data_IF_159626235741
#
_entry.id   IF_159626235741
#
_cell.length_a   1.000
_cell.length_b   1.000
_cell.length_c   1.000
_cell.angle_alpha   90.00
_cell.angle_beta   90.00
_cell.angle_gamma   90.00
#
_symmetry.space_group_name_H-M   'P 1'
#
loop_
_entity.id
_entity.type
_entity.pdbx_description
1 polymer ?
#
# COMPACT_ATOMS: atom_id res chain seq x y z
N UNK A 1 27.82 25.77 22.37
CA UNK A 1 28.38 24.36 22.61
C UNK A 1 29.14 23.91 21.27
N UNK A 2 28.83 23.45 20.54
CA UNK A 2 29.78 23.36 19.03
C UNK A 2 30.81 24.91 18.73
N UNK A 3 30.07 25.86 19.43
CA UNK A 3 31.00 27.07 18.87
C UNK A 3 32.23 26.57 20.12
N UNK A 4 31.82 26.32 21.09
CA UNK A 4 32.99 26.06 22.54
C UNK A 4 33.34 25.07 22.05
N UNK A 5 33.45 23.77 21.54
CA UNK A 5 33.54 22.66 21.12
C UNK A 5 35.40 22.73 20.15
N UNK A 6 34.72 23.75 18.89
CA UNK A 6 35.90 24.15 17.98
C UNK A 6 36.87 24.99 18.79
N UNK A 7 36.30 26.03 19.72
CA UNK A 7 37.53 26.86 20.02
C UNK A 7 38.64 26.45 21.00
N UNK A 8 38.56 25.14 21.58
CA UNK A 8 39.40 24.18 22.04
C UNK A 8 40.09 23.42 21.39
N UNK A 9 39.43 23.15 20.31
CA UNK A 9 40.36 22.50 19.12
C UNK A 9 41.43 23.33 18.02
N UNK A 10 40.79 24.32 18.08
CA UNK A 10 41.43 25.50 16.77
C UNK A 10 41.85 26.21 17.28
N UNK A 11 42.62 26.72 18.21
CA UNK A 11 42.94 28.33 18.32
C UNK A 11 43.07 29.30 17.54
N UNK A 12 43.99 29.07 16.59
CA UNK A 12 44.29 29.59 15.27
C UNK A 12 43.40 30.64 14.41
N UNK A 13 42.08 30.17 14.81
CA UNK A 13 41.11 31.00 13.84
C UNK A 13 41.03 30.60 12.21
N UNK A 14 41.95 29.86 11.73
CA UNK A 14 41.92 29.59 10.52
C UNK A 14 40.64 29.23 9.90
N UNK A 15 40.00 29.46 9.02
CA UNK A 15 38.73 29.09 8.19
C UNK A 15 39.10 28.31 7.45
N UNK A 16 39.48 26.85 7.49
CA UNK A 16 39.65 25.76 6.64
C UNK A 16 38.53 25.01 5.97
N UNK A 17 37.84 24.75 5.20
CA UNK A 17 36.71 23.99 4.69
C UNK A 17 36.67 22.80 5.73
N UNK A 18 37.41 21.96 6.34
CA UNK A 18 37.60 21.33 7.20
C UNK A 18 36.41 21.58 8.54
N UNK A 19 36.98 22.37 9.11
CA UNK A 19 35.95 23.52 10.70
C UNK A 19 34.95 23.79 10.08
N UNK A 20 34.32 24.17 8.90
CA UNK A 20 32.74 24.42 8.69
C UNK A 20 32.27 22.61 8.77
N UNK A 21 32.82 21.82 7.95
CA UNK A 21 32.30 20.80 7.98
C UNK A 21 31.79 20.07 10.01
N UNK A 22 33.05 19.91 10.56
CA UNK A 22 33.17 19.85 11.95
C UNK A 22 32.30 20.75 12.46
N UNK A 23 31.81 22.05 12.21
CA UNK A 23 31.02 22.60 12.76
C UNK A 23 29.33 21.97 12.87
N UNK A 24 29.42 22.08 11.52
CA UNK A 24 28.11 21.39 10.66
C UNK A 24 27.75 19.67 11.09
N UNK A 25 28.28 18.89 11.36
CA UNK A 25 28.89 17.81 12.04
C UNK A 25 28.40 17.91 13.87
N UNK A 26 29.55 18.57 14.34
CA UNK A 26 29.26 19.26 15.89
C UNK A 26 27.18 19.77 16.09
N UNK A 27 27.25 20.31 16.00
CA UNK A 27 25.90 21.36 15.83
C UNK A 27 24.45 19.73 15.70
N UNK A 28 24.94 19.33 14.67
CA UNK A 28 23.88 17.91 14.43
C UNK A 28 23.95 17.08 15.99
N UNK A 29 25.76 16.88 16.33
CA UNK A 29 25.53 15.93 17.33
C UNK A 29 24.90 16.66 19.21
N UNK A 30 25.07 17.82 19.15
CA UNK A 30 24.41 18.85 20.27
C UNK A 30 23.06 18.90 19.81
N UNK A 31 22.74 19.16 18.97
CA UNK A 31 20.58 19.52 18.57
C UNK A 31 20.23 17.99 18.91
N UNK A 32 20.92 17.23 18.32
CA UNK A 32 20.30 15.92 18.61
C UNK A 32 20.72 14.59 19.41
N UNK A 33 20.90 14.95 20.64
CA UNK A 33 21.17 14.61 22.02
C UNK A 33 22.35 13.50 21.63
N UNK A 34 23.56 13.46 21.14
CA UNK A 34 24.72 12.61 20.53
C UNK A 34 24.95 12.16 21.43
N UNK A 35 25.11 12.40 22.88
CA UNK A 35 25.40 11.62 23.87
C UNK A 35 25.09 10.48 24.45
N UNK A 36 23.53 10.24 24.12
CA UNK A 36 22.42 9.19 24.31
C UNK A 36 22.26 8.63 23.07
N UNK A 37 23.11 9.06 21.67
CA UNK A 37 22.55 7.92 20.77
C UNK A 37 23.17 6.28 21.02
N UNK A 38 22.46 5.58 19.95
CA UNK A 38 22.91 4.11 20.43
C UNK A 38 24.07 4.13 20.25
N UNK A 39 24.84 4.70 19.17
CA UNK A 39 26.82 4.11 18.61
C UNK A 39 26.62 5.73 17.67
N UNK A 40 27.72 6.55 18.78
CA UNK A 40 28.38 7.84 18.26
C UNK A 40 29.95 7.47 17.97
N UNK A 41 30.38 6.43 17.81
CA UNK A 41 31.33 6.12 17.90
C UNK A 41 32.45 7.47 17.06
N UNK A 42 33.63 7.96 17.72
CA UNK A 42 34.45 8.64 17.02
C UNK A 42 33.71 9.86 17.48
N UNK A 43 32.42 10.35 17.06
CA UNK A 43 32.32 11.95 17.21
C UNK A 43 32.94 12.21 18.44
N UNK A 44 33.03 13.78 18.18
CA UNK A 44 33.78 15.30 19.19
C UNK A 44 35.32 14.63 19.65
N UNK A 45 35.65 13.13 18.78
CA UNK A 45 37.00 13.42 18.70
C UNK A 45 37.91 14.04 17.92
N UNK A 46 39.25 13.93 18.26
CA UNK A 46 40.15 15.03 17.46
C UNK A 46 40.58 14.52 15.93
N UNK A 47 40.13 13.07 16.29
CA UNK A 47 40.49 12.59 14.41
C UNK A 47 39.35 12.59 13.27
N UNK A 48 39.72 12.39 11.93
CA UNK A 48 38.92 13.17 11.28
C UNK A 48 37.60 12.98 10.90
N UNK A 49 37.00 13.90 10.77
CA UNK A 49 35.32 13.73 10.85
C UNK A 49 34.83 12.21 10.06
N UNK A 50 35.35 11.91 8.90
CA UNK A 50 35.14 10.82 8.05
C UNK A 50 35.15 9.56 8.83
N UNK A 51 36.29 9.47 10.24
CA UNK A 51 36.35 8.28 10.71
C UNK A 51 35.14 8.15 12.10
N UNK A 52 34.26 9.37 12.04
CA UNK A 52 33.03 9.31 12.74
C UNK A 52 31.81 8.27 13.00
N UNK A 53 31.12 7.89 13.30
CA UNK A 53 30.19 6.83 12.87
C UNK A 53 29.20 7.27 12.35
N UNK A 54 28.94 6.69 11.30
CA UNK A 54 27.71 7.49 10.10
C UNK A 54 27.92 8.73 9.09
N UNK A 55 29.30 8.90 9.04
CA UNK A 55 29.78 9.93 8.26
C UNK A 55 30.42 9.45 7.17
N UNK A 56 30.24 9.58 6.02
CA UNK A 56 30.58 8.75 4.70
C UNK A 56 30.99 10.54 4.11
N UNK A 57 32.56 9.83 3.67
CA UNK A 57 33.58 11.19 3.08
C UNK A 57 33.58 10.81 1.66
N UNK A 58 33.70 11.85 0.77
CA UNK A 58 34.84 11.53 -0.30
C UNK A 58 36.27 11.38 -0.35
N UNK A 59 36.81 11.26 -1.60
CA UNK A 59 37.89 11.26 -1.92
C UNK A 59 39.13 12.76 -1.42
N UNK A 60 38.49 13.25 -1.36
CA UNK A 60 38.81 14.74 -0.07
C UNK A 60 38.37 15.50 1.30
N UNK A 61 38.15 14.01 1.46
CA UNK A 61 37.60 13.91 2.65
C UNK A 61 36.31 15.03 3.47
N UNK A 62 36.15 15.03 2.43
CA UNK A 62 34.65 16.07 2.39
C UNK A 62 33.18 15.24 2.59
N UNK A 63 32.07 15.67 3.88
CA UNK A 63 31.41 14.44 4.38
C UNK A 63 30.35 14.64 2.79
N UNK A 64 29.65 13.60 2.49
CA UNK A 64 28.74 13.48 1.08
C UNK A 64 27.27 12.39 1.56
N UNK A 65 27.60 11.89 2.96
CA UNK A 65 26.66 11.38 3.38
C UNK A 65 26.58 11.10 5.09
N UNK A 66 25.93 11.32 5.67
CA UNK A 66 24.86 10.74 7.28
C UNK A 66 24.09 10.19 7.30
N UNK A 67 24.49 9.25 7.92
CA UNK A 67 23.57 7.81 7.95
C UNK A 67 23.75 7.78 9.34
N UNK A 68 22.62 8.24 10.42
CA UNK A 68 22.61 7.96 12.04
C UNK A 68 20.71 7.01 11.84
N UNK A 69 20.66 6.03 10.64
CA UNK A 69 19.51 5.60 10.44
C UNK A 69 19.43 4.45 12.03
N UNK A 70 18.17 4.30 12.72
CA UNK A 70 18.06 3.68 14.08
C UNK A 70 19.32 3.49 14.75
N UNK A 71 18.96 4.95 15.56
CA UNK A 71 20.17 5.30 16.40
C UNK A 71 19.89 5.93 17.51
N UNK A 72 18.90 6.01 17.62
CA UNK A 72 17.92 6.71 18.86
C UNK A 72 18.40 8.54 19.35
N UNK A 73 18.28 8.50 17.74
CA UNK A 73 18.41 10.50 17.60
C UNK A 73 17.38 11.00 17.97
N UNK A 74 17.45 12.13 18.98
CA UNK A 74 16.41 12.96 19.56
C UNK A 74 16.54 14.30 18.77
N UNK A 75 15.60 14.86 19.53
CA UNK A 75 15.80 16.52 19.19
C UNK A 75 15.59 16.81 18.04
N UNK A 76 16.23 18.02 17.65
CA UNK A 76 15.56 18.78 16.27
C UNK A 76 16.84 18.45 15.47
N UNK A 77 16.45 19.00 13.93
CA UNK A 77 17.50 18.74 12.80
C UNK A 77 18.06 19.98 13.19
N UNK A 78 19.11 20.58 13.15
CA UNK A 78 19.54 22.51 13.00
C UNK A 78 19.55 22.84 12.28
N UNK A 79 19.32 24.18 12.00
CA UNK A 79 19.13 25.06 10.84
C UNK A 79 21.25 25.04 9.92
N UNK A 80 21.88 24.60 10.79
CA UNK A 80 23.23 24.64 10.66
C UNK A 80 24.04 23.03 10.24
N UNK A 81 22.68 22.35 9.85
CA UNK A 81 23.07 21.32 8.96
C UNK A 81 23.43 21.99 7.33
N UNK A 82 23.00 22.74 6.97
CA UNK A 82 23.22 23.91 5.57
C UNK A 82 24.74 23.62 5.54
N UNK A 83 25.41 23.89 6.45
CA UNK A 83 26.65 24.14 6.07
C UNK A 83 27.52 23.14 5.55
N UNK A 84 27.02 21.45 5.65
CA UNK A 84 27.47 20.57 5.14
C UNK A 84 26.85 20.21 3.69
N UNK A 85 27.61 21.60 2.83
CA UNK A 85 26.98 21.96 1.31
C UNK A 85 27.61 20.64 0.30
N UNK A 86 28.15 19.79 1.01
CA UNK A 86 28.72 18.52 -0.42
C UNK A 86 27.75 17.51 0.26
N UNK A 87 26.54 17.27 0.71
CA UNK A 87 26.19 16.21 1.65
C UNK A 87 25.19 15.97 0.42
N UNK A 88 25.68 14.44 0.00
CA UNK A 88 24.55 13.97 -1.23
C UNK A 88 23.22 13.29 -0.52
N UNK A 89 23.55 12.42 0.82
CA UNK A 89 22.95 11.20 1.56
C UNK A 89 22.54 12.03 3.22
N UNK A 90 21.14 12.80 3.27
CA UNK A 90 21.00 12.22 4.47
C UNK A 90 19.86 11.48 5.08
N UNK A 91 20.51 10.22 6.13
CA UNK A 91 19.24 9.18 6.41
C UNK A 91 19.36 9.18 7.63
N UNK A 92 18.15 10.05 8.23
CA UNK A 92 17.57 9.32 9.82
C UNK A 92 16.43 9.01 9.76
N UNK A 93 16.28 7.65 9.22
CA UNK A 93 15.09 6.97 9.57
C UNK A 93 15.40 6.19 10.72
N UNK A 94 13.89 6.13 11.57
CA UNK A 94 13.37 5.03 12.26
C UNK A 94 14.31 5.68 13.58
N UNK A 95 14.19 7.29 14.07
CA UNK A 95 14.33 7.66 15.33
C UNK A 95 13.41 8.68 16.59
N UNK A 96 13.43 9.60 17.11
CA UNK A 96 12.89 9.75 17.80
C UNK A 96 13.19 11.81 17.32
N UNK A 97 13.62 11.78 16.47
CA UNK A 97 13.56 13.55 15.87
C UNK A 97 13.00 14.13 15.96
N UNK A 98 12.07 15.16 16.28
CA UNK A 98 10.85 16.20 16.72
C UNK A 98 11.04 17.52 16.07
N UNK A 99 10.31 18.21 16.07
CA UNK A 99 10.27 20.01 15.81
C UNK A 99 9.77 19.64 13.97
N UNK A 100 10.28 20.97 13.25
CA UNK A 100 10.12 20.81 11.90
C UNK A 100 11.14 20.29 10.91
N UNK A 101 10.67 19.90 9.32
CA UNK A 101 11.68 19.82 8.60
C UNK A 101 12.41 21.49 8.36
N UNK A 102 13.65 21.77 8.68
CA UNK A 102 13.89 23.19 8.64
C UNK A 102 14.77 23.43 7.20
N UNK A 103 14.36 25.17 7.51
CA UNK A 103 15.02 26.52 6.24
C UNK A 103 16.33 26.03 5.63
N UNK A 104 17.83 25.67 6.71
CA UNK A 104 18.45 25.43 6.48
C UNK A 104 18.47 24.04 5.44
N UNK A 105 17.98 23.47 5.38
CA UNK A 105 18.03 22.09 4.08
C UNK A 105 18.22 22.63 2.75
N UNK A 106 17.66 23.86 2.66
CA UNK A 106 17.84 24.82 1.16
C UNK A 106 19.21 24.71 1.02
N UNK A 107 20.38 25.10 1.93
CA UNK A 107 21.42 25.19 1.89
C UNK A 107 22.35 23.66 0.49
N UNK A 108 21.62 22.72 0.98
CA UNK A 108 22.35 21.33 0.36
C UNK A 108 21.81 21.06 -0.85
N UNK A 109 22.45 21.74 -1.76
CA UNK A 109 22.14 21.89 -3.13
C UNK A 109 22.57 20.52 -3.82
N UNK A 110 22.97 19.60 -3.26
CA UNK A 110 23.80 18.59 -3.70
C UNK A 110 22.68 17.38 -3.02
N UNK A 111 22.14 17.18 -2.36
CA UNK A 111 21.33 16.90 -1.92
C UNK A 111 20.14 15.85 -2.58
N UNK A 112 20.93 14.34 -2.81
CA UNK A 112 20.10 13.39 -3.54
C UNK A 112 19.45 12.00 -3.47
N UNK A 113 19.52 11.99 -1.82
CA UNK A 113 18.48 11.28 -0.77
C UNK A 113 18.22 12.15 0.35
N UNK A 114 16.87 11.97 1.06
CA UNK A 114 16.82 12.48 2.31
C UNK A 114 15.60 11.58 2.76
N UNK A 115 16.15 10.71 4.13
CA UNK A 115 15.22 9.80 4.24
C UNK A 115 14.99 10.04 6.03
N UNK A 116 14.04 10.55 6.56
CA UNK A 116 13.41 11.40 7.45
C UNK A 116 12.23 10.68 7.86
N UNK A 117 12.22 8.85 7.21
CA UNK A 117 10.79 8.49 7.52
C UNK A 117 10.78 8.07 8.86
N UNK A 118 9.71 7.46 9.83
CA UNK A 118 9.42 6.76 11.43
C UNK A 118 10.26 7.99 12.84
N UNK A 119 9.52 9.04 12.42
CA UNK A 119 10.15 9.86 12.97
C UNK A 119 9.03 10.56 13.83
N UNK A 120 9.10 12.34 14.91
CA UNK A 120 8.14 12.69 15.36
C UNK A 120 8.24 14.35 14.76
N UNK A 121 8.58 14.27 13.26
CA UNK A 121 8.83 15.33 12.67
C UNK A 121 6.97 15.90 12.79
N UNK A 122 6.82 17.07 12.31
CA UNK A 122 5.84 18.21 12.40
C UNK A 122 6.06 19.40 11.82
N UNK A 123 5.12 19.92 11.12
CA UNK A 123 5.18 21.84 10.51
C UNK A 123 4.92 21.51 9.15
N UNK A 124 5.13 21.64 8.03
CA UNK A 124 5.09 21.55 6.66
C UNK A 124 5.63 20.67 6.16
N UNK A 125 5.11 19.77 5.62
CA UNK A 125 5.50 18.29 4.70
C UNK A 125 6.43 18.57 3.53
N UNK A 126 6.22 19.95 2.96
CA UNK A 126 6.55 20.69 1.93
C UNK A 126 7.34 21.95 1.75
N UNK A 127 8.27 22.38 3.36
CA UNK A 127 8.69 23.66 2.87
C UNK A 127 9.15 24.15 1.46
N UNK A 128 9.17 25.21 1.54
CA UNK A 128 10.05 25.82 0.19
C UNK A 128 11.39 25.84 -0.08
N UNK A 129 12.67 25.24 0.97
CA UNK A 129 13.29 24.15 1.43
C UNK A 129 13.89 23.58 -0.02
N UNK A 130 12.75 22.18 0.87
CA UNK A 130 12.95 20.84 0.08
C UNK A 130 12.44 21.50 -1.87
N UNK A 131 11.04 21.81 -1.96
CA UNK A 131 11.24 22.54 -3.47
C UNK A 131 12.16 22.98 -4.00
N UNK A 132 13.21 23.46 -3.56
CA UNK A 132 14.91 24.08 -4.36
C UNK A 132 15.56 22.71 -4.61
N UNK A 133 15.55 22.07 -3.84
CA UNK A 133 16.28 20.75 -4.13
C UNK A 133 16.78 20.04 -5.14
N UNK A 134 16.82 20.52 -6.47
CA UNK A 134 16.91 20.18 -7.70
C UNK A 134 17.37 18.80 -8.00
N UNK A 135 18.50 18.39 -7.18
CA UNK A 135 19.03 16.95 -7.02
C UNK A 135 18.39 15.66 -6.81
N UNK A 136 17.35 16.46 -6.16
CA UNK A 136 16.60 15.02 -5.22
C UNK A 136 16.27 13.89 -5.87
N UNK A 137 16.07 13.04 -5.56
CA UNK A 137 16.01 11.51 -6.55
C UNK A 137 15.11 11.29 -5.62
N UNK A 138 15.38 11.23 -4.15
CA UNK A 138 14.49 10.13 -3.40
C UNK A 138 13.82 10.98 -1.72
N UNK A 139 12.89 11.54 -2.35
CA UNK A 139 12.03 12.07 -0.61
C UNK A 139 11.48 11.67 0.08
N UNK A 140 11.76 11.32 1.08
CA UNK A 140 11.06 10.25 2.01
C UNK A 140 10.83 10.55 3.61
N UNK A 141 9.43 10.83 3.88
CA UNK A 141 8.72 11.92 5.29
C UNK A 141 7.56 10.91 5.86
N UNK A 142 7.62 9.55 5.48
CA UNK A 142 6.27 8.43 5.79
C UNK A 142 6.20 8.19 7.31
N UNK A 143 5.24 8.41 7.94
CA UNK A 143 5.36 7.83 9.10
C UNK A 143 5.79 8.85 10.34
N UNK A 144 5.21 10.23 10.21
CA UNK A 144 5.85 11.24 11.07
C UNK A 144 4.23 12.13 10.96
N UNK A 145 4.29 13.35 11.98
CA UNK A 145 2.97 14.08 11.94
C UNK A 145 3.16 15.50 10.83
N UNK A 146 3.72 15.42 10.11
CA UNK A 146 3.72 16.38 9.35
C UNK A 146 2.63 16.44 8.40
N UNK A 147 2.13 18.26 8.45
CA UNK A 147 0.87 18.65 8.09
C UNK A 147 1.01 19.84 6.51
N UNK A 148 -0.21 20.22 5.89
CA UNK A 148 0.13 21.28 4.95
C UNK A 148 -0.76 20.28 3.66
N UNK A 149 -0.40 20.92 2.36
CA UNK A 149 -0.50 20.64 1.31
C UNK A 149 0.69 20.41 0.41
N UNK A 150 0.79 19.72 -0.55
CA UNK A 150 1.00 19.78 -1.84
C UNK A 150 1.23 21.09 -2.28
N UNK A 151 2.53 21.77 -2.86
CA UNK A 151 2.63 22.61 -3.23
C UNK A 151 3.01 22.77 -5.03
N UNK A 152 2.60 23.51 -5.65
CA UNK A 152 2.58 23.31 -6.98
C UNK A 152 4.25 23.48 -7.34
N UNK A 153 5.03 23.92 -6.72
CA UNK A 153 6.45 23.52 -7.00
C UNK A 153 7.09 22.50 -6.75
N UNK A 154 6.42 21.48 -6.39
CA UNK A 154 6.35 20.32 -6.12
C UNK A 154 7.37 19.51 -7.72
N UNK A 155 6.62 20.16 -8.85
CA UNK A 155 7.00 20.14 -10.09
C UNK A 155 8.55 20.42 -10.75
N UNK A 156 9.27 21.22 -9.79
CA UNK A 156 10.29 21.64 -9.84
C UNK A 156 11.72 20.76 -9.58
N UNK A 157 11.38 19.15 -8.99
CA UNK A 157 11.95 18.40 -8.58
C UNK A 157 11.80 17.57 -9.35
N UNK A 158 12.40 17.77 -11.17
CA UNK A 158 12.73 17.06 -11.88
C UNK A 158 13.12 15.44 -12.15
N UNK A 159 14.16 15.18 -11.04
CA UNK A 159 14.95 14.29 -10.95
C UNK A 159 14.54 13.61 -10.14
N UNK A 160 13.50 13.49 -9.27
CA UNK A 160 12.73 12.72 -8.11
C UNK A 160 12.13 11.37 -8.78
N UNK A 161 12.82 10.13 -8.44
CA UNK A 161 12.69 8.86 -8.12
C UNK A 161 10.99 8.44 -7.17
N UNK A 162 11.42 8.40 -6.05
CA UNK A 162 10.72 8.26 -4.82
C UNK A 162 10.01 9.70 -3.85
N UNK A 163 8.73 9.32 -3.97
CA UNK A 163 8.20 10.31 -3.14
C UNK A 163 7.06 9.65 -1.83
N UNK A 164 7.95 9.70 -0.94
CA UNK A 164 7.43 8.87 0.21
C UNK A 164 6.90 9.73 1.07
N UNK A 165 5.66 9.97 1.53
CA UNK A 165 4.89 10.85 2.56
C UNK A 165 3.49 10.63 3.18
N UNK A 166 3.40 9.13 2.84
CA UNK A 166 2.14 8.34 3.57
C UNK A 166 2.60 8.14 5.47
N UNK A 167 1.07 8.07 5.73
CA UNK A 167 0.94 8.22 7.69
C UNK A 167 1.60 9.35 7.72
N UNK A 168 0.97 10.69 8.02
CA UNK A 168 0.88 12.00 8.20
C UNK A 168 -0.57 12.44 7.94
N UNK A 169 -0.28 13.63 8.33
CA UNK A 169 -1.57 14.22 8.08
C UNK A 169 -1.60 15.62 7.17
N UNK A 170 -1.58 15.10 5.67
CA UNK A 170 -1.07 16.44 5.03
C UNK A 170 -2.30 16.27 4.03
N UNK A 171 -2.81 17.16 3.79
CA UNK A 171 -4.10 17.64 3.11
C UNK A 171 -4.18 18.67 2.34
N UNK A 172 -5.27 18.82 1.48
CA UNK A 172 -5.59 19.85 0.78
C UNK A 172 -5.37 19.00 -0.77
N UNK A 173 -5.16 19.24 -1.86
CA UNK A 173 -4.74 18.50 -3.26
C UNK A 173 -3.70 18.26 -4.05
N UNK A 174 -3.45 17.39 -5.02
CA UNK A 174 -2.62 17.00 -5.54
C UNK A 174 -2.37 18.24 -6.61
N UNK A 175 -1.99 18.62 -6.66
CA UNK A 175 -1.44 20.08 -8.04
C UNK A 175 -0.76 19.19 -9.08
N UNK A 176 -1.87 19.79 -10.54
CA UNK A 176 -1.41 19.03 -11.61
C UNK A 176 0.15 19.12 -11.83
N UNK A 177 0.92 19.98 -11.45
CA UNK A 177 2.34 20.14 -11.83
C UNK A 177 3.18 18.65 -11.17
N UNK A 178 2.36 17.82 -10.68
CA UNK A 178 2.88 16.63 -9.85
C UNK A 178 3.37 15.46 -11.16
N UNK A 179 2.66 16.11 -12.65
CA UNK A 179 2.74 15.39 -13.86
C UNK A 179 4.47 15.65 -14.12
N UNK A 180 4.94 16.89 -13.87
CA UNK A 180 6.28 17.02 -14.62
C UNK A 180 7.28 16.72 -13.45
N UNK A 181 7.03 15.79 -12.70
CA UNK A 181 8.05 14.70 -12.36
C UNK A 181 8.39 13.56 -12.97
N UNK A 182 8.89 13.99 -14.94
CA UNK A 182 8.75 12.34 -15.45
C UNK A 182 10.07 11.40 -14.81
N UNK A 183 10.98 11.59 -13.56
CA UNK A 183 11.81 10.57 -13.52
C UNK A 183 10.87 9.49 -12.08
N UNK A 184 9.88 10.18 -11.77
CA UNK A 184 9.24 9.50 -10.82
C UNK A 184 8.40 8.22 -10.74
N UNK A 185 8.97 7.25 -10.12
CA UNK A 185 9.20 5.82 -10.04
C UNK A 185 7.70 5.45 -8.93
N UNK A 186 7.74 5.86 -7.73
CA UNK A 186 6.63 5.36 -6.82
C UNK A 186 6.44 6.53 -6.18
N UNK A 187 5.26 6.85 -5.37
CA UNK A 187 4.40 7.66 -5.30
C UNK A 187 3.66 6.68 -3.86
N UNK A 188 3.96 7.22 -2.69
CA UNK A 188 3.34 7.16 -1.35
C UNK A 188 2.56 8.21 -0.49
N UNK A 189 1.30 7.97 -1.02
CA UNK A 189 0.83 9.32 0.13
C UNK A 189 -0.35 7.98 0.79
N UNK A 190 -0.61 7.10 0.98
CA UNK A 190 -1.25 6.39 1.90
C UNK A 190 -1.52 7.04 3.21
N UNK A 191 -2.80 7.00 4.10
CA UNK A 191 -2.87 7.05 5.10
C UNK A 191 -2.93 8.57 5.49
N UNK A 192 -3.34 9.91 5.12
CA UNK A 192 -3.26 11.22 5.26
C UNK A 192 -4.62 11.51 4.63
N UNK A 193 -4.95 13.26 4.48
CA UNK A 193 -5.86 13.88 4.71
C UNK A 193 -6.05 14.63 2.93
N UNK A 194 -5.61 13.95 2.76
CA UNK A 194 -5.36 14.52 1.36
C UNK A 194 -7.22 14.31 0.40
N UNK A 195 -7.63 15.52 -0.10
CA UNK A 195 -8.94 15.46 -1.01
C UNK A 195 -8.33 16.31 -2.45
N UNK A 196 -9.94 16.02 -3.14
CA UNK A 196 -10.18 16.68 -4.06
C UNK A 196 -10.04 15.36 -4.84
N UNK A 197 -10.24 15.76 -6.49
CA UNK A 197 -9.48 14.99 -7.53
C UNK A 197 -8.49 14.54 -7.96
N UNK A 198 -8.04 13.30 -8.64
CA UNK A 198 -6.71 12.73 -8.66
C UNK A 198 -6.60 13.60 -9.92
N UNK A 199 -5.71 14.07 -10.00
CA UNK A 199 -4.92 14.80 -11.07
C UNK A 199 -5.02 13.95 -12.50
N UNK A 200 -5.25 14.15 -13.80
CA UNK A 200 -4.77 13.17 -15.15
C UNK A 200 -3.55 13.30 -15.34
N UNK A 201 -2.90 14.25 -14.98
CA UNK A 201 -1.41 14.38 -15.26
C UNK A 201 -0.75 13.45 -14.41
N UNK A 202 -1.22 12.51 -13.63
CA UNK A 202 -0.48 11.17 -13.23
C UNK A 202 -0.03 10.14 -14.15
N UNK A 203 -1.32 10.25 -14.61
CA UNK A 203 -1.07 9.80 -16.34
C UNK A 203 0.29 9.92 -17.33
N UNK A 204 1.17 11.00 -16.79
CA UNK A 204 2.29 11.25 -17.96
C UNK A 204 3.27 10.94 -17.27
N UNK A 205 3.47 10.31 -16.20
CA UNK A 205 4.61 9.44 -15.47
C UNK A 205 4.88 8.03 -15.57
N UNK A 206 5.98 7.73 -15.84
CA UNK A 206 5.94 6.19 -16.03
C UNK A 206 6.37 5.98 -14.68
N UNK A 207 5.28 5.87 -13.79
CA UNK A 207 4.86 4.91 -12.37
C UNK A 207 5.09 3.72 -12.26
N UNK A 208 5.72 3.32 -11.50
CA UNK A 208 5.62 1.90 -11.10
C UNK A 208 4.91 1.24 -9.70
N UNK A 209 4.40 2.23 -8.79
CA UNK A 209 3.70 2.54 -7.61
C UNK A 209 2.65 3.62 -7.61
N UNK A 210 1.51 3.57 -7.36
CA UNK A 210 0.98 4.48 -7.21
C UNK A 210 0.13 3.74 -5.53
N UNK A 211 0.33 4.64 -4.54
CA UNK A 211 0.02 4.12 -3.19
C UNK A 211 -0.39 5.40 -2.28
N UNK A 212 -1.89 5.60 -2.87
CA UNK A 212 -2.80 6.36 -2.54
C UNK A 212 -3.99 6.14 -1.56
N UNK A 213 -4.20 5.15 -0.92
CA UNK A 213 -5.22 4.20 -0.15
C UNK A 213 -5.28 5.25 1.02
N UNK A 214 -6.44 5.11 1.63
CA UNK A 214 -7.29 5.69 3.32
C UNK A 214 -6.89 7.59 3.00
N UNK A 215 -7.39 8.19 2.12
CA UNK A 215 -7.55 9.31 2.38
C UNK A 215 -8.92 10.11 1.90
N UNK A 216 -9.14 11.75 1.61
CA UNK A 216 -10.70 11.62 1.36
C UNK A 216 -10.61 11.87 -0.42
N UNK A 217 -10.02 11.28 -1.24
CA UNK A 217 -10.34 11.66 -2.39
C UNK A 217 -12.04 11.20 -3.33
N UNK A 218 -11.94 12.16 -4.00
CA UNK A 218 -13.44 12.37 -5.16
C UNK A 218 -13.49 12.00 -6.65
N UNK A 219 -14.38 12.66 -6.95
CA UNK A 219 -14.26 12.08 -8.32
C UNK A 219 -13.71 10.80 -9.06
N UNK A 220 -13.97 10.80 -10.53
CA UNK A 220 -13.46 9.61 -11.38
C UNK A 220 -11.96 9.44 -11.45
N UNK A 221 -11.04 8.22 -11.37
CA UNK A 221 -9.97 7.95 -11.57
C UNK A 221 -9.96 7.95 -12.85
N UNK A 222 -8.78 9.25 -13.52
CA UNK A 222 -8.73 9.72 -14.77
C UNK A 222 -8.07 8.65 -15.44
N UNK A 223 -8.76 8.75 -16.61
CA UNK A 223 -8.32 7.20 -17.54
C UNK A 223 -6.96 6.83 -18.39
N UNK A 224 -5.83 8.27 -18.13
CA UNK A 224 -4.72 8.41 -18.38
C UNK A 224 -3.80 7.37 -17.54
N UNK A 225 -4.54 6.84 -16.15
CA UNK A 225 -3.38 6.51 -15.18
C UNK A 225 -3.48 4.90 -15.87
N UNK A 226 -4.77 4.24 -16.37
CA UNK A 226 -4.68 3.30 -17.08
C UNK A 226 -4.15 3.33 -18.31
N UNK A 227 -3.19 4.11 -18.95
CA UNK A 227 -2.21 4.02 -19.84
C UNK A 227 -0.76 4.24 -19.74
N UNK A 228 -0.93 3.89 -18.13
CA UNK A 228 0.80 3.87 -17.76
C UNK A 228 1.13 2.76 -17.40
N UNK A 229 1.61 1.85 -18.57
CA UNK A 229 1.89 0.59 -18.28
C UNK A 229 3.08 -0.06 -17.84
N UNK A 230 3.64 1.08 -17.37
CA UNK A 230 5.10 0.40 -16.19
C UNK A 230 4.46 0.22 -14.61
N UNK A 231 3.19 0.13 -14.49
CA UNK A 231 2.81 0.30 -13.08
C UNK A 231 2.49 -1.06 -12.82
N UNK A 232 2.97 -1.36 -11.55
CA UNK A 232 3.26 -2.84 -10.98
C UNK A 232 2.15 -2.86 -9.59
N UNK A 233 1.78 -1.29 -9.05
CA UNK A 233 0.79 -1.27 -7.94
C UNK A 233 0.35 -0.21 -8.27
N UNK A 234 -0.76 -0.57 -7.58
CA UNK A 234 -2.08 0.60 -7.79
C UNK A 234 -3.07 0.26 -6.89
N UNK A 235 -3.28 1.47 -5.39
CA UNK A 235 -3.67 1.06 -4.28
C UNK A 235 -4.26 2.28 -3.91
N UNK A 236 -5.41 2.33 -4.41
CA UNK A 236 -6.63 4.03 -4.46
C UNK A 236 -8.00 3.19 -2.97
N UNK A 237 -7.76 1.97 -2.38
CA UNK A 237 -8.68 1.88 -1.36
C UNK A 237 -8.79 2.89 -0.48
N UNK A 238 -9.90 2.80 0.45
CA UNK A 238 -10.44 3.78 1.54
C UNK A 238 -10.62 5.21 0.98
N UNK A 239 -11.34 5.73 -0.03
CA UNK A 239 -10.92 6.66 -0.56
C UNK A 239 -13.16 7.30 -0.69
N UNK A 240 -13.20 8.29 -1.08
CA UNK A 240 -14.16 8.45 -2.06
C UNK A 240 -14.77 8.34 -3.57
N UNK A 241 -14.06 7.71 -4.17
CA UNK A 241 -13.95 7.65 -5.77
C UNK A 241 -15.25 7.64 -6.20
N UNK A 242 -15.81 7.40 -7.28
CA UNK A 242 -16.82 7.26 -7.91
C UNK A 242 -16.39 6.76 -9.49
N UNK A 243 -17.36 6.67 -10.10
CA UNK A 243 -17.59 6.20 -12.12
C UNK A 243 -17.41 4.98 -11.90
N UNK A 244 -16.32 4.81 -12.91
CA UNK A 244 -16.59 3.14 -14.06
C UNK A 244 -15.24 2.96 -13.97
N UNK A 245 -14.77 1.58 -14.31
CA UNK A 245 -13.99 1.34 -14.65
C UNK A 245 -14.05 1.31 -16.50
N UNK A 246 -12.57 2.34 -17.34
CA UNK A 246 -12.97 1.67 -18.59
C UNK A 246 -12.07 0.54 -19.14
N UNK A 247 -12.56 0.15 -20.22
CA UNK A 247 -11.76 -0.74 -21.03
C UNK A 247 -10.31 -0.80 -21.11
N UNK A 248 -9.50 0.51 -21.29
CA UNK A 248 -8.47 0.49 -21.55
C UNK A 248 -7.84 0.33 -19.99
N UNK A 249 -8.33 -0.45 -18.92
CA UNK A 249 -7.54 -0.75 -17.64
C UNK A 249 -6.34 -2.07 -18.18
N UNK A 250 -7.38 -2.91 -19.23
CA UNK A 250 -6.84 -3.93 -19.47
C UNK A 250 -5.06 -3.71 -20.34
N UNK A 251 -4.84 -2.71 -20.28
CA UNK A 251 -3.62 -2.48 -20.76
C UNK A 251 -2.38 -2.12 -19.61
N UNK A 252 -2.65 -2.08 -18.10
CA UNK A 252 -2.10 -2.91 -17.59
C UNK A 252 -1.73 -4.04 -17.23
N UNK A 253 -0.89 -4.21 -18.30
CA UNK A 253 -0.10 -6.16 -18.48
C UNK A 253 0.69 -6.40 -17.34
N UNK A 254 1.65 -5.71 -17.01
CA UNK A 254 2.49 -5.33 -15.71
C UNK A 254 1.79 -5.50 -14.44
N UNK A 255 1.01 -5.28 -14.01
CA UNK A 255 -0.10 -4.50 -13.13
C UNK A 255 -0.42 -6.23 -12.12
N UNK A 256 0.36 -5.92 -10.69
CA UNK A 256 0.63 -7.18 -9.71
C UNK A 256 -0.83 -6.87 -8.86
N UNK A 257 -0.41 -5.65 -8.13
CA UNK A 257 -1.77 -5.42 -7.37
C UNK A 257 -2.79 -4.57 -7.70
N UNK A 258 -3.91 -4.65 -7.64
CA UNK A 258 -4.93 -3.73 -7.78
C UNK A 258 -6.12 -3.59 -6.53
N UNK A 259 -5.89 -2.71 -6.42
CA UNK A 259 -7.14 -2.48 -4.94
C UNK A 259 -7.38 -0.78 -5.10
N UNK A 260 -9.05 -1.34 -5.07
CA UNK A 260 -9.90 -0.11 -4.91
C UNK A 260 -11.39 -0.15 -4.07
N UNK A 261 -11.24 -1.21 -3.50
CA UNK A 261 -12.13 -1.39 -2.60
C UNK A 261 -12.70 -0.47 -1.27
N UNK A 262 -13.51 -0.18 -0.89
CA UNK A 262 -14.24 0.60 0.31
C UNK A 262 -14.21 2.04 -0.32
N UNK A 263 -15.15 2.27 -1.85
CA UNK A 263 -14.87 3.56 -2.53
C UNK A 263 -16.39 3.40 -3.07
N UNK A 264 -16.74 4.34 -3.68
CA UNK A 264 -18.07 4.47 -4.33
C UNK A 264 -18.17 3.94 -6.00
N UNK A 265 -17.19 3.19 -6.10
CA UNK A 265 -17.17 2.74 -7.53
C UNK A 265 -18.35 2.17 -8.32
N UNK A 266 -18.67 1.83 -9.23
CA UNK A 266 -19.74 1.66 -9.83
C UNK A 266 -19.52 1.26 -11.66
N UNK A 267 -21.01 0.53 -11.78
CA UNK A 267 -20.98 -0.03 -12.98
C UNK A 267 -20.18 -1.05 -13.68
N UNK A 268 -20.13 -1.49 -14.50
CA UNK A 268 -19.75 -2.92 -14.79
C UNK A 268 -18.34 -3.25 -14.83
N UNK A 269 -17.77 -4.58 -14.17
CA UNK A 269 -16.46 -4.57 -14.26
C UNK A 269 -15.93 -4.64 -16.07
N UNK A 270 -14.96 -4.70 -16.75
CA UNK A 270 -14.54 -4.76 -17.93
C UNK A 270 -14.41 -5.97 -18.52
N UNK A 271 -14.61 -6.57 -19.54
CA UNK A 271 -14.10 -7.80 -19.83
C UNK A 271 -12.31 -7.94 -19.82
N UNK A 272 -11.81 -6.75 -20.26
CA UNK A 272 -10.43 -6.38 -20.67
C UNK A 272 -10.26 -6.45 -19.52
N UNK A 273 -10.20 -6.89 -18.04
CA UNK A 273 -9.79 -7.06 -16.93
C UNK A 273 -8.99 -8.79 -17.32
N UNK A 274 -9.41 -9.29 -18.36
CA UNK A 274 -8.91 -10.48 -18.76
C UNK A 274 -7.32 -10.64 -19.24
N UNK A 275 -7.03 -9.55 -19.74
CA UNK A 275 -5.20 -8.73 -20.39
C UNK A 275 -5.09 -8.64 -19.07
N UNK A 276 -5.08 -8.18 -18.26
CA UNK A 276 -4.31 -8.04 -16.78
C UNK A 276 -3.17 -9.27 -16.04
N UNK A 277 -3.04 -10.41 -16.81
CA UNK A 277 -1.98 -11.59 -16.51
C UNK A 277 -1.10 -11.46 -15.39
N UNK A 278 -0.41 -10.67 -14.79
CA UNK A 278 0.34 -10.49 -13.80
C UNK A 278 -0.20 -10.19 -12.57
N UNK A 279 -1.59 -9.65 -12.41
CA UNK A 279 -1.83 -10.01 -11.11
C UNK A 279 -1.90 -11.00 -10.23
N UNK A 280 -1.55 -10.52 -9.11
CA UNK A 280 -1.76 -11.50 -7.70
C UNK A 280 -2.74 -11.54 -6.78
N UNK A 281 -3.16 -9.78 -6.65
CA UNK A 281 -3.89 -9.09 -6.10
C UNK A 281 -4.98 -8.61 -6.56
N UNK A 282 -6.61 -9.24 -6.74
CA UNK A 282 -7.30 -8.33 -7.17
C UNK A 282 -8.85 -7.84 -6.22
N UNK A 283 -8.53 -6.72 -5.60
CA UNK A 283 -9.38 -6.36 -4.70
C UNK A 283 -10.80 -5.12 -5.30
N UNK A 284 -11.83 -5.26 -5.52
CA UNK A 284 -13.27 -4.67 -5.66
C UNK A 284 -14.05 -4.37 -5.03
N UNK A 285 -14.03 -5.02 -3.37
CA UNK A 285 -15.03 -5.26 -2.80
C UNK A 285 -15.56 -3.93 -2.09
N UNK A 286 -16.56 -3.97 -1.43
CA UNK A 286 -17.06 -2.77 -0.76
C UNK A 286 -17.67 -1.47 -1.94
N UNK A 287 -17.67 -1.65 -3.14
CA UNK A 287 -18.23 -0.87 -4.00
C UNK A 287 -19.50 -1.34 -4.85
N UNK A 288 -19.59 -0.39 -5.68
CA UNK A 288 -21.41 -0.22 -6.25
C UNK A 288 -21.25 -0.98 -7.19
N UNK A 289 -20.36 -2.32 -8.04
CA UNK A 289 -20.63 -2.93 -9.05
C UNK A 289 -21.55 -3.66 -9.26
N UNK A 290 -22.04 -3.47 -10.71
CA UNK A 290 -23.10 -4.29 -11.37
C UNK A 290 -22.77 -5.20 -12.93
N UNK A 291 -23.61 -5.20 -13.01
CA UNK A 291 -23.86 -6.46 -14.32
C UNK A 291 -22.88 -7.45 -13.61
N UNK A 292 -22.87 -8.38 -14.57
CA UNK A 292 -22.15 -9.51 -14.48
C UNK A 292 -20.53 -9.76 -14.48
N UNK A 293 -20.35 -10.96 -13.60
CA UNK A 293 -18.62 -11.07 -13.65
C UNK A 293 -18.36 -11.66 -15.12
N UNK A 294 -17.08 -11.31 -15.41
CA UNK A 294 -16.69 -11.53 -16.63
C UNK A 294 -16.11 -12.66 -16.43
N UNK A 295 -15.99 -13.96 -17.13
CA UNK A 295 -15.87 -15.05 -17.56
C UNK A 295 -14.37 -15.22 -18.16
N UNK A 296 -13.07 -14.50 -17.80
CA UNK A 296 -12.04 -14.27 -18.88
C UNK A 296 -10.74 -14.39 -18.13
N UNK A 297 -10.70 -15.59 -16.84
CA UNK A 297 -9.41 -15.21 -16.71
C UNK A 297 -8.57 -16.91 -16.83
N UNK A 298 -9.05 -17.80 -17.79
CA UNK A 298 -8.58 -18.38 -18.72
C UNK A 298 -6.79 -18.31 -18.59
N UNK A 299 -6.22 -17.41 -18.67
CA UNK A 299 -4.60 -17.14 -18.84
C UNK A 299 -3.99 -16.35 -17.90
N UNK A 300 -4.95 -16.27 -16.55
CA UNK A 300 -3.95 -15.87 -15.17
C UNK A 300 -3.13 -17.09 -14.54
N UNK A 301 -2.08 -16.83 -13.89
CA UNK A 301 -1.21 -17.54 -13.68
C UNK A 301 -0.60 -17.43 -12.28
N UNK A 302 -0.73 -15.99 -11.67
CA UNK A 302 -0.35 -15.71 -10.89
C UNK A 302 -1.04 -15.05 -9.42
N UNK A 303 -2.82 -14.73 -10.11
CA UNK A 303 -3.46 -14.67 -9.24
C UNK A 303 -3.69 -15.59 -8.08
N UNK A 304 -4.00 -14.49 -6.69
CA UNK A 304 -4.02 -15.43 -5.57
C UNK A 304 -4.90 -15.22 -4.79
N UNK A 305 -5.44 -13.99 -4.99
CA UNK A 305 -6.59 -13.29 -4.12
C UNK A 305 -7.12 -12.06 -4.69
N UNK A 306 -8.92 -12.87 -4.86
CA UNK A 306 -9.34 -12.21 -5.76
C UNK A 306 -10.94 -12.00 -4.71
N UNK A 307 -11.66 -10.57 -4.66
CA UNK A 307 -12.51 -10.13 -3.84
C UNK A 307 -13.20 -9.23 -4.29
N UNK A 308 -14.74 -9.68 -4.45
CA UNK A 308 -15.66 -8.56 -5.27
C UNK A 308 -16.88 -8.86 -3.97
N UNK A 309 -16.14 -8.93 -2.93
CA UNK A 309 -17.90 -8.97 -1.65
C UNK A 309 -18.37 -7.56 -1.39
N UNK A 310 -19.18 -7.64 -0.85
CA UNK A 310 -20.29 -6.27 -0.33
C UNK A 310 -20.38 -5.71 -2.22
N UNK A 311 -20.98 -6.16 -3.29
CA UNK A 311 -21.51 -5.65 -4.28
C UNK A 311 -22.80 -5.80 -4.72
N UNK A 312 -22.77 -5.00 -5.88
CA UNK A 312 -23.65 -5.23 -6.60
C UNK A 312 -24.32 -5.85 -7.69
N UNK A 313 -22.93 -7.08 -7.90
CA UNK A 313 -22.89 -8.51 -8.76
C UNK A 313 -23.61 -9.02 -8.98
N UNK A 314 -23.99 -9.16 -10.56
CA UNK A 314 -25.07 -10.01 -10.53
C UNK A 314 -24.53 -11.15 -11.37
N UNK A 315 -25.63 -11.97 -12.11
CA UNK A 315 -25.26 -13.41 -12.67
C UNK A 315 -24.04 -14.59 -12.17
N UNK A 316 -23.97 -15.42 -12.73
CA UNK A 316 -23.39 -16.50 -12.09
C UNK A 316 -21.83 -16.32 -11.98
N UNK A 317 -21.33 -17.12 -10.68
CA UNK A 317 -19.98 -17.46 -10.63
C UNK A 317 -19.42 -17.87 -11.70
N UNK A 318 -17.85 -16.66 -12.24
CA UNK A 318 -16.90 -17.02 -13.57
C UNK A 318 -16.50 -18.55 -12.87
N UNK A 319 -16.63 -19.49 -14.00
CA UNK A 319 -15.82 -21.23 -13.54
C UNK A 319 -14.39 -20.97 -14.02
N UNK A 320 -14.02 -19.78 -14.87
CA UNK A 320 -12.21 -19.55 -15.41
C UNK A 320 -11.94 -19.41 -14.22
N UNK A 321 -12.31 -18.29 -13.29
CA UNK A 321 -11.22 -18.72 -12.02
C UNK A 321 -10.96 -19.23 -11.05
N UNK A 322 -11.47 -20.78 -11.10
CA UNK A 322 -10.60 -21.72 -10.65
C UNK A 322 -9.62 -22.70 -11.45
N UNK A 323 -9.60 -22.35 -12.71
CA UNK A 323 -8.84 -22.96 -13.72
C UNK A 323 -6.74 -22.49 -13.00
N UNK A 324 -7.21 -21.18 -12.51
CA UNK A 324 -6.23 -20.59 -11.82
C UNK A 324 -5.18 -21.22 -11.44
N UNK A 325 -4.15 -21.36 -11.38
CA UNK A 325 -3.03 -22.39 -10.66
C UNK A 325 -2.75 -22.28 -9.40
N UNK A 326 -2.73 -20.33 -9.23
CA UNK A 326 -2.14 -19.98 -8.06
C UNK A 326 -3.44 -19.24 -6.63
N UNK A 327 -5.00 -19.49 -7.71
CA UNK A 327 -5.93 -18.89 -6.50
C UNK A 327 -6.05 -19.56 -5.38
N UNK A 328 -5.72 -19.00 -4.16
CA UNK A 328 -5.96 -19.47 -2.91
C UNK A 328 -7.15 -18.54 -2.20
N UNK A 329 -7.64 -17.16 -2.75
CA UNK A 329 -8.69 -16.76 -2.31
C UNK A 329 -9.46 -15.87 -2.59
N UNK A 330 -11.18 -16.55 -2.63
CA UNK A 330 -11.56 -16.26 -3.78
C UNK A 330 -13.14 -15.71 -2.56
N UNK A 331 -13.42 -14.86 -2.62
CA UNK A 331 -14.17 -14.04 -1.60
C UNK A 331 -15.63 -13.20 -3.09
N UNK A 332 -17.08 -13.53 -3.04
CA UNK A 332 -17.62 -13.03 -3.54
C UNK A 332 -19.08 -13.42 -2.84
N UNK A 333 -18.59 -12.66 -1.39
CA UNK A 333 -19.83 -12.89 -0.28
C UNK A 333 -20.35 -11.52 -0.79
N UNK A 334 -22.26 -11.16 -0.65
CA UNK A 334 -22.85 -10.37 -0.18
C UNK A 334 -22.96 -9.76 -1.72
N UNK A 335 -23.03 -10.30 -2.60
CA UNK A 335 -23.32 -9.84 -4.26
C UNK A 335 -24.91 -10.24 -4.22
N UNK A 336 -25.36 -10.17 -5.81
CA UNK A 336 -26.46 -10.58 -6.03
C UNK A 336 -26.32 -11.81 -7.07
N UNK A 337 -25.07 -12.73 -6.95
CA UNK A 337 -24.82 -13.51 -8.08
C UNK A 337 -26.04 -14.78 -7.48
N UNK A 338 -26.12 -15.28 -8.89
CA UNK A 338 -27.64 -16.64 -9.10
C UNK A 338 -26.68 -17.84 -9.96
N UNK A 339 -27.73 -18.56 -10.24
CA UNK A 339 -27.05 -19.80 -11.19
C UNK A 339 -26.72 -21.06 -10.02
N UNK A 340 -25.79 -21.63 -10.35
CA UNK A 340 -25.13 -22.58 -9.49
C UNK A 340 -23.82 -22.38 -9.05
N UNK A 341 -23.58 -23.59 -7.88
CA UNK A 341 -21.99 -23.59 -7.92
C UNK A 341 -20.91 -24.22 -9.24
N UNK A 342 -19.99 -23.66 -9.60
CA UNK A 342 -19.78 -24.35 -10.97
C UNK A 342 -18.53 -25.45 -10.38
N UNK A 343 -18.50 -26.57 -10.78
CA UNK A 343 -17.84 -27.97 -10.70
C UNK A 343 -16.73 -27.62 -10.38
N UNK A 344 -16.38 -27.03 -11.45
CA UNK A 344 -14.43 -26.38 -11.43
C UNK A 344 -13.97 -25.74 -10.29
N UNK A 345 -14.45 -25.23 -9.16
CA UNK A 345 -14.09 -25.17 -7.76
C UNK A 345 -13.09 -25.90 -7.25
N UNK A 346 -13.75 -27.40 -7.62
CA UNK A 346 -12.44 -28.93 -7.25
C UNK A 346 -11.29 -28.90 -7.65
N UNK A 347 -11.05 -28.37 -9.06
CA UNK A 347 -9.93 -28.75 -9.81
C UNK A 347 -8.84 -27.52 -9.60
N UNK A 348 -9.26 -26.54 -8.36
CA UNK A 348 -8.41 -25.63 -8.07
C UNK A 348 -7.55 -26.58 -7.05
N UNK A 349 -5.66 -26.15 -7.22
CA UNK A 349 -5.18 -27.29 -7.01
C UNK A 349 -4.29 -26.90 -5.56
N UNK A 350 -4.87 -25.35 -4.96
CA UNK A 350 -4.62 -24.25 -4.12
C UNK A 350 -4.90 -23.24 -3.23
N UNK A 351 -6.53 -23.64 -3.82
CA UNK A 351 -7.89 -22.93 -3.06
C UNK A 351 -8.30 -23.38 -1.21
N UNK A 352 -7.86 -21.86 -0.84
CA UNK A 352 -7.87 -21.93 0.75
C UNK A 352 -9.44 -21.82 1.29
N UNK A 353 -9.74 -20.69 0.74
CA UNK A 353 -10.71 -19.69 1.11
C UNK A 353 -12.23 -19.89 -0.02
N UNK A 354 -12.90 -20.14 0.15
CA UNK A 354 -14.02 -19.77 -0.88
C UNK A 354 -15.22 -18.90 -0.34
N UNK A 355 -15.45 -17.89 -0.39
CA UNK A 355 -16.71 -17.15 0.45
C UNK A 355 -17.89 -17.16 -0.36
N UNK A 356 -19.00 -17.76 -0.55
CA UNK A 356 -19.97 -17.65 -1.36
C UNK A 356 -21.44 -17.25 -0.76
N UNK A 357 -21.06 -16.71 0.60
CA UNK A 357 -22.20 -16.53 1.39
C UNK A 357 -22.67 -15.13 0.85
N UNK A 358 -24.32 -15.29 1.08
CA UNK A 358 -25.07 -13.74 1.22
C UNK A 358 -25.17 -13.77 -0.73
N UNK A 359 -26.01 -14.73 -0.97
CA UNK A 359 -25.75 -14.61 -2.58
C UNK A 359 -27.41 -15.15 -2.59
N UNK A 360 -27.66 -15.46 -4.20
CA UNK A 360 -28.65 -15.69 -4.71
C UNK A 360 -28.99 -17.15 -5.06
N UNK A 361 -27.50 -18.37 -4.98
CA UNK A 361 -27.22 -19.56 -5.72
C UNK A 361 -28.07 -20.28 -5.32
N UNK A 362 -28.40 -21.36 -6.25
CA UNK A 362 -28.82 -22.29 -6.32
C UNK A 362 -28.39 -23.55 -6.94
N UNK A 363 -29.43 -24.85 -6.86
CA UNK A 363 -28.50 -26.31 -6.95
C UNK A 363 -28.59 -26.45 -5.86
N UNK A 364 -27.28 -27.82 -6.07
CA UNK A 364 -27.07 -29.04 -5.26
C UNK A 364 -25.23 -27.94 -5.12
N UNK A 365 -24.44 -28.69 -3.75
CA UNK A 365 -22.84 -28.65 -3.78
C UNK A 365 -22.41 -29.65 -4.43
N UNK A 366 -21.78 -28.92 -5.56
CA UNK A 366 -20.88 -30.27 -6.42
C UNK A 366 -19.93 -31.17 -5.65
N UNK A 367 -19.95 -32.16 -5.38
CA UNK A 367 -18.92 -33.38 -4.88
C UNK A 367 -17.81 -33.18 -5.09
N UNK A 368 -16.83 -33.37 -4.32
CA UNK A 368 -14.96 -33.55 -5.06
C UNK A 368 -15.25 -34.84 -4.90
N UNK A 369 -13.65 -35.35 -5.76
CA UNK A 369 -12.53 -36.59 -5.79
C UNK A 369 -11.92 -36.50 -4.45
N UNK A 370 -11.55 -37.40 -4.41
CA UNK A 370 -10.37 -37.59 -3.10
C UNK A 370 -8.76 -37.45 -3.75
N UNK A 371 -8.72 -36.40 -2.87
CA UNK A 371 -7.01 -35.79 -2.95
C UNK A 371 -7.61 -33.95 -3.69
N UNK A 372 -8.70 -33.69 -4.01
CA UNK A 372 -9.38 -32.28 -4.36
C UNK A 372 -9.28 -31.65 -2.90
N UNK A 373 -8.66 -30.47 -3.21
CA UNK A 373 -9.27 -28.66 -2.42
C UNK A 373 -8.70 -29.51 -0.94
N UNK A 374 -7.51 -30.29 -1.05
CA UNK A 374 -6.20 -30.60 0.19
C UNK A 374 -5.97 -29.32 1.27
N UNK A 375 -6.29 -28.25 0.47
CA UNK A 375 -6.02 -26.90 1.19
C UNK A 375 -7.03 -26.02 1.72
N UNK A 376 -8.15 -26.13 1.41
CA UNK A 376 -9.27 -25.70 1.45
C UNK A 376 -10.00 -25.34 3.29
N UNK A 377 -9.75 -24.58 3.61
CA UNK A 377 -9.84 -24.26 5.17
C UNK A 377 -11.31 -23.40 5.88
N UNK A 378 -11.67 -22.94 5.07
CA UNK A 378 -13.00 -22.04 4.98
C UNK A 378 -13.58 -21.90 3.70
N UNK A 379 -14.96 -22.63 3.61
CA UNK A 379 -15.74 -22.78 2.94
C UNK A 379 -17.61 -21.88 3.40
N UNK A 380 -17.65 -21.06 2.88
CA UNK A 380 -18.81 -20.13 3.42
C UNK A 380 -19.93 -20.17 1.90
N UNK A 381 -21.01 -20.61 2.68
CA UNK A 381 -22.52 -20.82 1.65
C UNK A 381 -23.44 -20.52 1.86
N UNK A 382 -23.55 -20.08 3.39
CA UNK A 382 -24.86 -19.41 4.45
C UNK A 382 -25.51 -18.21 3.63
N UNK A 383 -26.68 -17.91 3.81
CA UNK A 383 -27.26 -17.11 2.98
C UNK A 383 -27.69 -17.41 1.42
N UNK A 384 -28.40 -17.90 0.72
CA UNK A 384 -28.16 -18.61 -0.28
C UNK A 384 -29.46 -19.27 -0.70
N UNK A 385 -30.03 -19.65 -1.94
CA UNK A 385 -30.79 -20.49 -2.34
C UNK A 385 -30.53 -22.07 -2.55
N UNK A 386 -29.43 -22.58 -2.25
CA UNK A 386 -28.64 -24.11 -2.16
C UNK A 386 -29.63 -25.25 -1.66
N UNK A 387 -29.68 -25.93 -2.12
CA UNK A 387 -30.83 -27.68 -1.64
C UNK A 387 -30.09 -28.62 -1.72
N UNK A 388 -30.46 -29.79 -1.25
CA UNK A 388 -29.80 -31.06 -1.45
C UNK A 388 -29.35 -31.51 0.08
N UNK A 389 -27.95 -32.11 0.35
CA UNK A 389 -27.54 -32.13 1.06
C UNK A 389 -26.21 -31.83 0.73
N UNK A 390 -25.37 -32.25 1.55
CA UNK A 390 -23.86 -31.80 2.08
C UNK A 390 -22.82 -32.93 1.84
N UNK A 391 -22.38 -32.71 0.43
CA UNK A 391 -21.57 -34.13 -0.18
C UNK A 391 -21.03 -34.61 1.23
N UNK A 392 -20.76 -36.07 1.43
CA UNK A 392 -19.78 -36.94 2.20
C UNK A 392 -18.14 -36.90 1.77
N UNK A 393 -17.88 -36.19 1.18
CA UNK A 393 -16.78 -35.94 -0.05
C UNK A 393 -16.25 -34.87 0.22
N UNK A 394 -17.14 -33.63 0.85
CA UNK A 394 -16.54 -32.36 1.17
C UNK A 394 -16.67 -32.61 2.96
N UNK A 395 -17.47 -33.08 3.34
CA UNK A 395 -17.91 -33.72 5.11
C UNK A 395 -16.39 -34.34 5.41
N UNK A 396 -15.84 -35.12 4.52
CA UNK A 396 -14.78 -35.85 4.65
C UNK A 396 -13.28 -34.90 5.00
N UNK A 397 -13.28 -33.53 4.42
CA UNK A 397 -12.17 -32.56 4.73
C UNK A 397 -12.02 -32.23 5.72
N UNK A 398 -13.16 -32.01 6.41
CA UNK A 398 -13.55 -31.37 8.07
C UNK A 398 -13.18 -32.92 8.91
N UNK A 399 -12.91 -33.88 8.96
CA UNK A 399 -12.55 -34.85 9.55
C UNK A 399 -11.22 -35.36 9.45
N UNK A 400 -10.90 -34.35 8.55
CA UNK A 400 -8.90 -34.55 8.75
C UNK A 400 -9.14 -33.06 9.17
N UNK A 401 -9.15 -32.02 9.55
CA UNK A 401 -8.75 -31.14 10.43
C UNK A 401 -8.34 -30.11 9.42
N UNK A 402 -8.77 -30.41 7.77
CA UNK A 402 -8.63 -29.20 6.74
C UNK A 402 -9.13 -27.94 6.94
N UNK A 403 -10.79 -28.40 6.60
CA UNK A 403 -11.72 -27.72 6.56
C UNK A 403 -12.23 -27.00 7.70
N UNK A 404 -11.92 -26.00 8.50
CA UNK A 404 -12.18 -25.43 10.16
C UNK A 404 -13.42 -24.97 9.96
N UNK A 405 -13.85 -23.99 8.70
CA UNK A 405 -14.95 -23.34 9.10
C UNK A 405 -15.86 -23.83 7.45
N UNK A 406 -17.07 -24.82 7.63
CA UNK A 406 -17.73 -24.91 6.73
C UNK A 406 -19.10 -24.51 7.19
N UNK A 407 -20.05 -23.36 6.57
CA UNK A 407 -21.12 -22.61 6.74
C UNK A 407 -22.41 -23.14 5.97
N UNK A 408 -23.01 -23.45 6.03
CA UNK A 408 -24.26 -23.46 5.13
C UNK A 408 -25.55 -23.26 6.10
N UNK A 409 -26.80 -22.94 5.53
CA UNK A 409 -27.87 -22.58 5.86
C UNK A 409 -29.23 -24.33 5.93
N UNK A 410 -28.70 -24.55 7.15
CA UNK A 410 -29.53 -25.52 7.87
C UNK A 410 -31.14 -25.44 8.07
N UNK A 411 -31.55 -24.00 7.88
CA UNK A 411 -33.04 -23.83 7.67
C UNK A 411 -33.06 -22.67 6.83
N UNK A 412 -33.83 -23.26 5.52
CA UNK A 412 -34.45 -22.53 4.21
C UNK A 412 -35.40 -22.91 3.60
N UNK A 413 -35.30 -22.69 2.55
CA UNK A 413 -36.48 -22.90 1.42
C UNK A 413 -36.43 -24.01 0.75
N UNK A 414 -37.40 -25.30 1.42
CA UNK A 414 -37.21 -26.51 0.75
C UNK A 414 -37.15 -27.25 -0.37
N UNK A 415 -35.93 -27.90 -1.22
CA UNK A 415 -35.68 -29.04 -0.15
C UNK A 415 -34.30 -28.55 0.65
N UNK A 416 -34.06 -28.58 2.05
CA UNK A 416 -33.40 -28.44 2.84
C UNK A 416 -31.97 -29.02 2.16
N UNK A 417 -31.10 -28.32 3.10
CA UNK A 417 -29.69 -29.21 3.04
C UNK A 417 -29.68 -30.27 4.29
N UNK A 418 -30.11 -31.55 3.99
CA UNK A 418 -30.77 -32.72 4.96
C UNK A 418 -29.45 -32.90 5.66
N UNK A 419 -29.38 -32.44 7.04
CA UNK A 419 -27.83 -32.88 7.84
C UNK A 419 -28.55 -34.64 8.51
N UNK A 420 -28.00 -35.59 8.16
CA UNK A 420 -28.31 -36.80 8.51
C UNK A 420 -27.59 -37.42 9.39
N UNK A 421 -27.99 -37.73 10.65
CA UNK A 421 -27.28 -37.89 11.59
C UNK A 421 -26.53 -39.40 11.52
N UNK A 422 -25.37 -39.28 12.05
CA UNK A 422 -24.62 -38.89 13.54
C UNK A 422 -24.18 -37.67 13.62
N UNK A 423 -23.91 -37.41 12.93
CA UNK A 423 -22.39 -35.72 12.97
C UNK A 423 -22.89 -34.72 11.65
N UNK A 424 -23.57 -33.97 12.21
CA UNK A 424 -23.87 -32.71 10.68
C UNK A 424 -21.86 -32.39 10.82
N UNK A 425 -21.91 -32.67 9.67
CA UNK A 425 -20.25 -31.70 9.37
C UNK A 425 -20.27 -30.51 9.46
N UNK A 426 -21.11 -29.79 9.28
CA UNK A 426 -21.24 -28.27 8.99
C UNK A 426 -21.51 -27.66 9.93
N UNK A 427 -21.19 -26.63 10.45
CA UNK A 427 -21.51 -25.27 11.35
C UNK A 427 -22.92 -24.82 10.41
N UNK A 428 -24.11 -25.57 11.82
CA UNK A 428 -25.75 -24.79 11.11
C UNK A 428 -25.24 -23.69 11.35
N UNK A 429 -25.63 -22.55 10.30
CA UNK A 429 -26.14 -21.50 10.73
C UNK A 429 -27.62 -20.86 11.18
N UNK A 430 -28.38 -21.17 12.12
CA UNK A 430 -29.55 -20.82 12.61
C UNK A 430 -29.55 -19.48 12.49
N UNK A 431 -30.13 -19.04 11.35
CA UNK A 431 -30.80 -18.05 11.29
C UNK A 431 -31.12 -17.09 12.29
N UNK A 432 -31.09 -15.96 12.37
CA UNK A 432 -31.49 -15.34 14.14
C UNK A 432 -32.61 -15.26 13.83
N UNK A 433 -33.86 -15.52 14.77
CA UNK A 433 -34.94 -15.16 14.28
C UNK A 433 -35.65 -13.97 14.35
N UNK A 434 -35.99 -13.69 12.98
CA UNK A 434 -36.42 -12.25 12.44
C UNK A 434 -37.25 -11.91 13.22
N UNK A 435 -37.28 -10.84 14.43
CA UNK A 435 -37.93 -10.47 15.46
C UNK A 435 -38.83 -9.35 15.40
N UNK A 436 -39.86 -10.19 14.79
CA UNK A 436 -41.83 -9.49 14.26
C UNK A 436 -41.59 -8.09 15.97
N UNK A 437 -41.51 -7.37 15.77
CA UNK A 437 -41.75 -6.82 16.65
C UNK A 437 -41.65 -4.89 16.21
N UNK A 438 -42.81 -5.11 15.77
CA UNK A 438 -43.23 -3.54 15.21
C UNK A 438 -43.09 -2.08 15.02
#
# INVERSE_FOLDING_TARGET
MAYSFLLEEEPSFVCTPTIIQRYGLSTAYFATDGAKWTNNDGWLEPTQECDWFGVECNNSSFSIGLNLAVNNVKGMIPEEIATLNTLQKLDLFSNSISGIIPNGLSGLENLVSLDLQKNLLSGLAFPKAITGLRRLESYRISNNQLVGGIPTRIGSLRGLKELWAGENEISGFIPSEIGDLRDLKTIIFSNNDLAGQLPSELGLIPLEGLLMNDNSFLGSIPSQLFNVASLNTFRLEGNFLVGTLPAVIGQLTDLEDFRVQNNNLSGQIPESIGFMTSLVNLQLNDNFWTGAIPDVFENYLKLDFFDISNTMLTGTIPKTIFSIPTIRLVYMSRCNLDGTIPPQYADSPVLRDLYLDGNQLTGTIPPIKSGQLERLNEFLLQDNMISGSMPDSICSLRAEFILDDLWTDCGGVSPEIECDFPECCNRCFEAEPVSTSR
#
